data_IF_028807390339
#
_entry.id   IF_028807390339
#
_cell.length_a   1.000
_cell.length_b   1.000
_cell.length_c   1.000
_cell.angle_alpha   90.00
_cell.angle_beta   90.00
_cell.angle_gamma   90.00
#
_symmetry.space_group_name_H-M   'P 1'
#
loop_
_entity.id
_entity.type
_entity.pdbx_description
1 polymer ?
#
# COMPACT_ATOMS: atom_id res chain seq x y z
N UNK A 1 8.20 -20.09 3.43
CA UNK A 1 7.20 -19.88 2.77
C UNK A 1 7.34 -18.03 2.62
N UNK A 2 6.95 -17.47 1.39
CA UNK A 2 6.94 -16.13 1.24
C UNK A 2 5.57 -15.38 1.66
N UNK A 3 5.44 -14.28 1.91
CA UNK A 3 4.04 -13.61 1.83
C UNK A 3 3.73 -12.37 0.91
N UNK A 4 2.55 -12.80 -0.06
CA UNK A 4 2.01 -11.67 -0.80
C UNK A 4 1.00 -11.11 0.06
N UNK A 5 1.02 -9.62 0.00
CA UNK A 5 0.11 -8.88 0.42
C UNK A 5 -0.75 -8.24 -1.02
N UNK A 6 -1.81 -8.15 -0.93
CA UNK A 6 -2.62 -7.66 -2.48
C UNK A 6 -3.56 -6.92 -1.52
N UNK A 7 -4.12 -5.76 -2.58
CA UNK A 7 -5.44 -4.94 -2.48
C UNK A 7 -6.41 -5.78 -3.39
N UNK A 8 -7.42 -5.82 -3.04
CA UNK A 8 -8.76 -5.30 -4.01
C UNK A 8 -9.55 -4.35 -3.93
N UNK A 9 -10.17 -3.77 -5.33
CA UNK A 9 -10.35 -2.19 -5.78
C UNK A 9 -11.35 -2.68 -7.16
N UNK A 10 -12.19 -1.82 -7.14
CA UNK A 10 -13.62 -1.76 -7.78
C UNK A 10 -14.46 -0.79 -7.22
N UNK A 11 -15.50 -0.88 -8.61
CA UNK A 11 -16.91 0.13 -8.15
C UNK A 11 -17.49 -1.33 -6.67
N UNK A 12 -18.65 -0.25 -6.42
CA UNK A 12 -19.66 -0.87 -5.99
C UNK A 12 -20.29 -2.12 -6.88
N UNK A 13 -20.93 -3.17 -6.20
CA UNK A 13 -21.27 -4.32 -6.89
C UNK A 13 -20.41 -4.87 -8.09
N UNK A 14 -19.40 -4.98 -8.31
CA UNK A 14 -18.38 -5.61 -9.38
C UNK A 14 -17.90 -6.57 -9.01
N UNK A 15 -18.30 -6.61 -7.26
CA UNK A 15 -18.20 -8.80 -6.95
C UNK A 15 -17.10 -9.06 -5.90
N UNK A 16 -16.08 -7.82 -5.80
CA UNK A 16 -15.07 -7.60 -4.63
C UNK A 16 -15.53 -9.05 -3.28
N UNK A 17 -16.08 -8.52 -2.71
CA UNK A 17 -16.63 -9.35 -1.71
C UNK A 17 -16.70 -11.02 -2.13
N UNK A 18 -17.41 -11.18 -3.15
CA UNK A 18 -17.76 -12.34 -3.82
C UNK A 18 -16.50 -13.16 -4.36
N UNK A 19 -15.54 -12.39 -5.24
CA UNK A 19 -14.05 -12.66 -5.07
C UNK A 19 -13.57 -13.24 -4.12
N UNK A 20 -13.77 -12.56 -3.00
CA UNK A 20 -12.43 -12.89 -1.82
C UNK A 20 -12.78 -13.87 -1.16
N UNK A 21 -14.94 -13.88 -1.27
CA UNK A 21 -15.12 -14.90 -0.31
C UNK A 21 -14.92 -16.52 -0.90
N UNK A 22 -15.03 -16.34 -2.58
CA UNK A 22 -14.78 -17.29 -3.84
C UNK A 22 -13.23 -18.00 -3.34
N UNK A 23 -12.67 -16.90 -3.17
CA UNK A 23 -10.96 -17.39 -3.12
C UNK A 23 -10.84 -18.36 -1.76
N UNK A 24 -11.71 -17.63 -0.58
CA UNK A 24 -11.39 -17.95 0.77
C UNK A 24 -11.78 -19.68 0.63
N UNK A 25 -12.70 -19.88 0.10
CA UNK A 25 -13.52 -20.90 0.23
C UNK A 25 -13.08 -21.83 -0.77
N UNK A 26 -13.01 -21.69 -2.12
CA UNK A 26 -11.96 -22.52 -2.81
C UNK A 26 -10.64 -23.05 -2.50
N UNK A 27 -9.87 -22.34 -1.55
CA UNK A 27 -8.95 -22.21 -1.31
C UNK A 27 -8.82 -23.79 -0.31
N UNK A 28 -9.61 -23.88 0.40
CA UNK A 28 -9.79 -24.28 1.40
C UNK A 28 -9.56 -23.74 2.72
N UNK A 29 -9.51 -22.75 3.08
CA UNK A 29 -8.93 -21.62 3.59
C UNK A 29 -10.11 -21.48 5.47
N UNK A 30 -11.21 -21.63 4.61
CA UNK A 30 -12.22 -21.25 5.96
C UNK A 30 -11.99 -22.16 7.09
N UNK A 31 -12.43 -21.56 8.25
CA UNK A 31 -12.74 -22.10 9.29
C UNK A 31 -13.81 -22.95 10.05
N UNK A 32 -13.79 -24.36 10.39
CA UNK A 32 -14.90 -25.17 10.29
C UNK A 32 -15.95 -24.44 10.57
N UNK A 33 -16.20 -23.51 11.77
CA UNK A 33 -17.02 -23.27 12.33
C UNK A 33 -17.61 -21.59 11.52
N UNK A 34 -16.84 -21.57 10.53
CA UNK A 34 -17.25 -20.42 9.46
C UNK A 34 -18.14 -21.31 8.75
N UNK A 35 -17.52 -22.21 7.87
CA UNK A 35 -18.05 -23.44 7.36
C UNK A 35 -19.28 -23.48 7.42
N UNK A 36 -19.74 -24.26 9.03
CA UNK A 36 -20.72 -24.11 9.31
C UNK A 36 -22.27 -23.51 9.11
N UNK A 37 -21.66 -21.95 9.72
CA UNK A 37 -22.59 -20.72 9.89
C UNK A 37 -22.94 -20.29 8.93
N UNK A 38 -22.21 -20.88 7.52
CA UNK A 38 -22.10 -20.06 6.02
C UNK A 38 -23.23 -21.10 5.63
N UNK A 39 -23.23 -22.18 5.74
CA UNK A 39 -24.02 -23.65 5.24
C UNK A 39 -25.55 -23.17 6.20
N UNK A 40 -25.42 -23.05 7.16
CA UNK A 40 -26.74 -22.80 8.19
C UNK A 40 -27.66 -21.37 7.97
N UNK A 41 -26.83 -20.48 7.21
CA UNK A 41 -27.41 -18.92 6.55
C UNK A 41 -28.56 -19.34 6.13
N UNK A 42 -29.82 -18.25 5.86
CA UNK A 42 -30.49 -18.34 4.84
C UNK A 42 -30.73 -17.48 3.63
N UNK A 43 -29.24 -16.91 3.29
CA UNK A 43 -28.61 -15.85 2.55
C UNK A 43 -28.00 -16.96 1.13
N UNK A 44 -29.17 -16.97 0.18
CA UNK A 44 -28.91 -17.75 -1.07
C UNK A 44 -28.85 -16.85 -2.10
N UNK A 45 -28.58 -17.14 -2.93
CA UNK A 45 -28.51 -16.52 -4.17
C UNK A 45 -29.57 -16.67 -4.88
N UNK A 46 -30.19 -15.56 -6.05
CA UNK A 46 -31.19 -16.21 -6.55
C UNK A 46 -30.85 -17.62 -7.46
N UNK A 47 -30.11 -17.87 -7.69
CA UNK A 47 -30.08 -19.52 -8.34
C UNK A 47 -29.66 -20.58 -7.38
N UNK A 48 -30.13 -20.04 -5.88
CA UNK A 48 -29.97 -21.13 -4.51
C UNK A 48 -28.07 -21.51 -4.31
N UNK A 49 -27.11 -20.92 -4.95
CA UNK A 49 -26.06 -21.06 -4.19
C UNK A 49 -25.94 -20.30 -3.02
N UNK A 50 -24.37 -20.51 -2.69
CA UNK A 50 -24.36 -19.90 -1.15
C UNK A 50 -23.58 -18.68 -1.68
N UNK A 51 -24.18 -17.63 -0.83
CA UNK A 51 -23.72 -16.44 -0.74
C UNK A 51 -22.42 -16.15 -0.56
N UNK A 52 -21.71 -16.12 -0.90
CA UNK A 52 -20.02 -16.26 -0.16
C UNK A 52 -19.59 -14.51 0.11
N UNK A 53 -20.32 -13.67 -0.07
CA UNK A 53 -20.04 -12.45 0.65
C UNK A 53 -19.53 -12.01 1.83
N UNK A 54 -20.57 -13.06 2.07
CA UNK A 54 -21.08 -13.12 4.09
C UNK A 54 -19.99 -13.35 4.67
N UNK A 55 -18.88 -13.82 3.89
CA UNK A 55 -17.34 -14.78 4.54
C UNK A 55 -16.35 -12.61 5.11
N UNK A 56 -16.69 -12.26 3.99
CA UNK A 56 -15.66 -10.51 4.14
C UNK A 56 -16.74 -9.34 4.79
N UNK A 57 -17.99 -9.69 5.39
CA UNK A 57 -18.58 -8.62 6.22
C UNK A 57 -18.37 -8.80 7.17
N UNK A 58 -17.26 -8.12 8.08
CA UNK A 58 -17.24 -7.85 9.12
C UNK A 58 -17.61 -7.04 10.36
N UNK A 59 -18.36 -5.56 9.92
CA UNK A 59 -18.47 -4.77 10.72
C UNK A 59 -20.40 -5.33 10.84
N UNK A 60 -21.14 -5.28 11.97
CA UNK A 60 -22.44 -5.18 11.77
C UNK A 60 -23.07 -3.83 10.68
N UNK A 61 -22.57 -2.86 10.75
CA UNK A 61 -22.88 -1.96 9.54
C UNK A 61 -22.58 -2.08 8.52
N UNK A 62 -21.66 -2.34 8.10
CA UNK A 62 -21.28 -3.18 6.45
C UNK A 62 -22.56 -4.69 5.85
N UNK A 63 -22.81 -5.19 6.72
CA UNK A 63 -23.95 -6.41 6.60
C UNK A 63 -25.18 -5.72 6.58
N UNK A 64 -25.66 -4.68 7.02
CA UNK A 64 -26.66 -3.80 6.77
C UNK A 64 -26.82 -2.87 5.72
N UNK A 65 -25.68 -2.69 5.37
CA UNK A 65 -25.66 -1.41 4.55
C UNK A 65 -24.88 -2.19 3.05
N UNK A 66 -24.73 -3.39 3.05
CA UNK A 66 -23.73 -4.48 1.73
C UNK A 66 -22.71 -4.25 1.26
N UNK A 67 -21.87 -2.83 2.19
CA UNK A 67 -21.29 -2.30 1.88
C UNK A 67 -19.69 -1.94 2.36
N UNK A 68 -18.21 -2.64 1.69
CA UNK A 68 -17.21 -2.20 2.81
C UNK A 68 -16.83 -0.92 3.04
N UNK A 69 -16.73 -0.61 4.58
CA UNK A 69 -16.40 0.99 5.07
C UNK A 69 -15.25 0.91 5.31
N UNK A 70 -14.77 0.02 5.93
CA UNK A 70 -13.00 0.04 6.65
C UNK A 70 -12.07 -1.03 5.77
N UNK A 71 -10.66 -0.74 5.89
CA UNK A 71 -9.79 -1.77 5.11
C UNK A 71 -10.52 -3.07 6.02
N UNK A 72 -10.58 -4.34 5.37
CA UNK A 72 -10.59 -5.38 6.10
C UNK A 72 -9.29 -6.44 5.87
N UNK A 73 -8.68 -6.96 6.83
CA UNK A 73 -7.60 -7.57 6.13
C UNK A 73 -7.73 -9.06 6.89
N UNK A 74 -8.12 -9.96 5.16
CA UNK A 74 -8.41 -11.71 5.54
C UNK A 74 -6.80 -12.52 5.34
N UNK A 75 -6.58 -13.57 5.90
CA UNK A 75 -5.82 -13.88 5.90
C UNK A 75 -5.75 -15.37 5.33
N UNK A 76 -5.31 -16.36 4.39
CA UNK A 76 -5.16 -17.64 3.76
C UNK A 76 -3.89 -18.03 3.50
N UNK A 77 -3.26 -19.25 3.29
CA UNK A 77 -2.71 -19.49 2.39
C UNK A 77 -2.85 -20.95 1.75
N UNK A 78 -1.79 -20.88 0.81
CA UNK A 78 -1.69 -22.55 0.49
C UNK A 78 -0.37 -23.07 0.96
N UNK A 79 -0.41 -24.21 -0.26
CA UNK A 79 1.08 -24.92 0.08
C UNK A 79 2.29 -24.17 -0.39
N UNK A 80 1.79 -23.29 -1.16
CA UNK A 80 3.36 -22.63 -1.87
C UNK A 80 3.19 -20.90 -0.68
N UNK A 81 2.70 -20.53 -0.65
CA UNK A 81 2.11 -18.92 -0.23
C UNK A 81 0.84 -18.45 0.50
N UNK A 82 1.70 -17.91 1.86
CA UNK A 82 0.76 -17.13 2.41
C UNK A 82 0.10 -15.86 1.61
N UNK A 83 -1.10 -15.16 2.05
CA UNK A 83 -1.43 -14.68 1.46
C UNK A 83 -2.38 -13.56 2.77
N UNK A 84 -2.16 -11.85 2.21
CA UNK A 84 -2.82 -10.95 3.18
C UNK A 84 -3.60 -10.54 2.49
N UNK A 85 -5.29 -10.43 2.12
CA UNK A 85 -5.67 -9.43 1.41
C UNK A 85 -5.90 -8.18 2.19
N UNK A 86 -5.55 -7.20 1.53
CA UNK A 86 -6.47 -5.65 1.64
C UNK A 86 -7.69 -5.50 1.22
N UNK A 87 -8.93 -5.91 1.81
CA UNK A 87 -10.16 -5.59 1.05
C UNK A 87 -10.71 -4.02 1.59
N UNK A 88 -10.29 -3.41 0.59
CA UNK A 88 -11.07 -2.15 -0.05
C UNK A 88 -12.44 -1.82 -0.15
N UNK A 89 -12.54 -0.58 0.32
CA UNK A 89 -14.63 -0.11 -0.24
C UNK A 89 -14.18 0.56 -1.36
N UNK A 90 -15.04 0.18 -2.12
CA UNK A 90 -15.99 0.82 -3.40
C UNK A 90 -16.16 2.22 -3.86
N UNK A 91 -16.56 2.80 -2.50
CA UNK A 91 -16.96 3.78 -2.27
C UNK A 91 -16.20 4.95 -2.33
N UNK A 92 -16.37 6.25 -3.18
CA UNK A 92 -15.56 7.37 -3.34
C UNK A 92 -15.61 8.26 -2.06
N UNK A 93 -16.03 8.11 -1.28
CA UNK A 93 -16.34 8.43 -0.18
C UNK A 93 -14.99 7.65 0.86
N UNK A 94 -14.48 6.72 0.51
CA UNK A 94 -13.69 6.03 1.68
C UNK A 94 -12.08 5.86 0.69
N UNK A 95 -11.83 6.39 0.24
CA UNK A 95 -10.71 6.46 -0.71
C UNK A 95 -9.46 6.37 0.41
N UNK A 96 -9.67 6.92 0.88
CA UNK A 96 -8.76 7.51 2.15
C UNK A 96 -8.18 5.56 2.83
N UNK A 97 -8.99 4.77 2.84
CA UNK A 97 -8.65 3.70 3.56
C UNK A 97 -8.43 2.71 2.33
N UNK A 98 -8.50 2.91 0.93
CA UNK A 98 -7.96 2.48 -0.24
C UNK A 98 -6.71 2.74 0.01
N UNK A 99 -6.13 4.02 0.41
CA UNK A 99 -4.35 4.39 0.09
C UNK A 99 -3.74 4.01 1.29
N UNK A 100 -4.58 3.64 2.29
CA UNK A 100 -4.30 2.93 3.36
C UNK A 100 -3.63 1.30 3.02
N UNK A 101 -4.97 1.06 2.42
CA UNK A 101 -4.75 -0.72 1.81
C UNK A 101 -3.65 -0.97 1.12
N UNK A 102 -3.89 0.09 -0.04
CA UNK A 102 -2.45 -0.26 -1.14
C UNK A 102 -1.34 0.20 -1.24
N UNK A 103 -0.74 1.31 0.50
CA UNK A 103 0.47 1.44 0.86
C UNK A 103 1.06 0.32 1.09
N UNK A 104 0.73 -0.64 1.73
CA UNK A 104 1.11 -2.48 2.32
C UNK A 104 1.58 -3.13 1.33
N UNK A 105 0.37 -2.99 0.18
CA UNK A 105 0.56 -4.14 -0.86
C UNK A 105 2.08 -3.75 -1.83
N UNK A 106 2.06 -5.47 -1.98
CA UNK A 106 3.13 -5.58 -3.32
C UNK A 106 1.78 -5.91 -4.57
N UNK A 107 0.52 -6.24 -4.59
CA UNK A 107 0.00 -6.24 -5.93
C UNK A 107 -1.57 -5.55 -5.70
N UNK A 108 -2.17 -5.12 -6.51
CA UNK A 108 -3.82 -5.30 -6.39
C UNK A 108 -4.44 -5.77 -7.77
N UNK A 109 -5.73 -6.02 -7.26
CA UNK A 109 -6.79 -6.69 -7.94
C UNK A 109 -7.62 -5.69 -8.43
N UNK A 110 -7.96 -5.32 -9.54
CA UNK A 110 -8.95 -4.55 -9.74
C UNK A 110 -10.25 -4.78 -10.79
N UNK A 111 -11.16 -5.41 -9.93
CA UNK A 111 -12.46 -5.72 -10.46
C UNK A 111 -13.16 -4.87 -11.44
N UNK A 112 -13.43 -4.98 -12.79
CA UNK A 112 -14.15 -4.47 -13.63
C UNK A 112 -15.74 -5.19 -14.08
N UNK A 113 -16.67 -4.77 -14.06
CA UNK A 113 -17.87 -5.75 -13.98
C UNK A 113 -18.07 -5.58 -15.27
N UNK A 114 -18.25 -6.90 -16.27
CA UNK A 114 -17.85 -7.19 -18.06
C UNK A 114 -19.51 -6.62 -18.56
N UNK A 115 -19.84 -6.35 -17.60
CA UNK A 115 -21.66 -5.34 -18.57
C UNK A 115 -21.43 -4.05 -18.27
N UNK A 116 -20.28 -3.30 -17.49
CA UNK A 116 -20.85 -2.00 -17.47
C UNK A 116 -18.96 -1.45 -18.08
N UNK A 117 -17.59 -2.32 -18.16
CA UNK A 117 -16.57 -2.09 -18.55
C UNK A 117 -15.85 -0.96 -17.92
N UNK A 118 -14.79 -0.25 -18.37
CA UNK A 118 -13.82 0.89 -17.37
C UNK A 118 -15.30 2.22 -16.50
N UNK A 119 -14.61 1.90 -15.75
CA UNK A 119 -15.83 2.74 -15.21
C UNK A 119 -14.81 4.23 -14.40
N UNK A 120 -15.14 5.60 -13.96
CA UNK A 120 -14.60 6.39 -13.30
C UNK A 120 -14.22 6.19 -12.17
N UNK A 121 -14.55 5.16 -10.97
CA UNK A 121 -14.16 4.48 -10.04
C UNK A 121 -12.95 3.60 -10.69
N UNK A 122 -13.44 2.90 -11.55
CA UNK A 122 -11.70 2.11 -12.07
C UNK A 122 -10.34 3.03 -12.52
N UNK A 123 -10.83 4.33 -12.89
CA UNK A 123 -9.39 4.93 -13.44
C UNK A 123 -8.82 5.42 -12.25
N UNK A 124 -9.89 6.18 -11.33
CA UNK A 124 -9.58 6.47 -10.05
C UNK A 124 -8.74 5.29 -8.77
N UNK A 125 -9.17 4.18 -9.06
CA UNK A 125 -8.22 3.29 -8.41
C UNK A 125 -7.01 3.14 -8.81
N UNK A 126 -6.91 2.64 -10.32
CA UNK A 126 -6.06 2.76 -11.35
C UNK A 126 -4.83 3.68 -11.03
N UNK A 127 -5.48 5.21 -11.11
CA UNK A 127 -4.20 6.06 -10.66
C UNK A 127 -3.83 6.08 -8.95
N UNK A 128 -4.74 5.77 -8.35
CA UNK A 128 -4.14 5.56 -7.01
C UNK A 128 -3.05 4.43 -6.95
N UNK A 129 -3.12 3.23 -7.52
CA UNK A 129 -2.57 2.09 -7.55
C UNK A 129 -1.04 2.10 -8.28
N UNK A 130 -1.22 3.64 -9.60
CA UNK A 130 -0.05 4.30 -9.77
C UNK A 130 0.71 4.74 -9.22
N UNK A 131 0.17 6.00 -8.56
CA UNK A 131 0.61 6.91 -7.87
C UNK A 131 1.64 6.42 -6.31
N UNK A 132 0.99 4.78 -5.66
CA UNK A 132 1.49 4.14 -5.25
C UNK A 132 2.55 3.36 -5.16
N UNK A 133 2.76 3.45 -6.55
CA UNK A 133 4.20 2.36 -6.94
C UNK A 133 4.09 1.00 -7.13
N UNK A 134 2.80 0.76 -7.17
CA UNK A 134 2.63 -0.95 -6.81
C UNK A 134 2.96 -1.63 -8.06
N UNK A 135 3.95 -2.55 -7.93
CA UNK A 135 4.59 -3.34 -8.67
C UNK A 135 3.96 -4.42 -10.11
N UNK A 136 2.11 -4.64 -8.98
CA UNK A 136 1.60 -5.79 -10.07
C UNK A 136 0.55 -5.30 -10.22
N UNK A 137 -0.54 -5.17 -11.05
CA UNK A 137 -1.90 -4.81 -10.98
C UNK A 137 -2.23 -6.21 -12.37
N UNK A 138 -3.43 -6.87 -11.38
CA UNK A 138 -4.10 -7.84 -12.05
C UNK A 138 -5.48 -7.16 -12.25
N UNK A 139 -6.07 -6.95 -13.46
CA UNK A 139 -7.56 -6.64 -13.43
C UNK A 139 -8.64 -7.81 -13.78
N UNK A 140 -8.94 -8.15 -13.05
CA UNK A 140 -10.07 -8.94 -13.34
C UNK A 140 -11.18 -8.80 -13.83
N UNK A 141 -11.64 -8.95 -15.25
CA UNK A 141 -12.55 -8.99 -15.68
C UNK A 141 -14.09 -9.92 -15.39
N UNK A 142 -14.53 -9.40 -14.34
CA UNK A 142 -15.75 -10.25 -13.65
C UNK A 142 -17.23 -10.30 -14.07
N UNK A 143 -17.99 -11.57 -13.62
CA UNK A 143 -19.23 -11.51 -14.47
C UNK A 143 -19.38 -11.82 -15.50
N UNK A 144 -18.30 -12.27 -16.27
CA UNK A 144 -18.07 -13.55 -17.77
C UNK A 144 -19.55 -13.79 -17.80
N UNK A 145 -20.34 -14.66 -16.99
CA UNK A 145 -21.19 -15.29 -16.83
C UNK A 145 -22.13 -14.85 -17.21
N UNK A 146 -22.44 -13.30 -16.98
CA UNK A 146 -23.86 -12.46 -16.97
C UNK A 146 -23.23 -11.67 -18.97
N UNK A 147 -22.10 -12.19 -19.72
CA UNK A 147 -22.06 -11.68 -20.87
C UNK A 147 -21.82 -12.75 -21.72
N UNK A 148 -22.30 -14.04 -21.39
CA UNK A 148 -22.36 -15.31 -22.16
C UNK A 148 -20.58 -15.86 -22.44
N UNK A 149 -20.06 -15.33 -21.67
CA UNK A 149 -18.39 -16.16 -21.44
C UNK A 149 -17.31 -15.00 -22.64
N UNK A 150 -17.76 -14.09 -23.33
CA UNK A 150 -17.94 -13.13 -24.17
C UNK A 150 -16.28 -13.02 -24.50
N UNK A 151 -15.80 -13.62 -25.40
CA UNK A 151 -14.10 -13.07 -26.03
C UNK A 151 -13.80 -11.94 -26.45
N UNK A 152 -15.03 -11.18 -26.88
CA UNK A 152 -15.21 -10.24 -27.71
C UNK A 152 -15.63 -8.97 -26.29
N UNK A 153 -16.30 -9.18 -25.57
CA UNK A 153 -16.59 -8.16 -24.26
C UNK A 153 -15.26 -8.27 -23.80
N UNK A 154 -14.70 -9.00 -23.39
CA UNK A 154 -13.12 -9.24 -22.66
C UNK A 154 -12.30 -8.37 -23.36
N UNK A 155 -11.76 -8.59 -24.75
CA UNK A 155 -10.77 -7.48 -25.54
C UNK A 155 -11.85 -6.30 -26.08
N UNK A 156 -12.74 -5.94 -25.80
CA UNK A 156 -13.04 -4.74 -25.14
C UNK A 156 -12.69 -3.76 -24.45
N UNK A 157 -13.11 -4.33 -22.83
CA UNK A 157 -12.63 -3.66 -21.63
C UNK A 157 -11.40 -3.60 -21.77
N UNK A 158 -10.34 -5.14 -22.23
CA UNK A 158 -8.94 -4.90 -22.22
C UNK A 158 -8.22 -3.91 -22.66
N UNK A 159 -8.57 -3.41 -24.14
CA UNK A 159 -8.20 -2.52 -24.92
C UNK A 159 -8.70 -0.84 -24.02
N UNK A 160 -9.85 -1.03 -23.71
CA UNK A 160 -10.13 0.31 -22.96
C UNK A 160 -9.43 0.61 -21.55
N UNK A 161 -9.05 -0.22 -21.16
CA UNK A 161 -7.68 -0.18 -19.99
C UNK A 161 -6.83 -0.25 -20.30
N UNK A 162 -5.99 -0.65 -21.34
CA UNK A 162 -4.75 -0.46 -21.68
C UNK A 162 -4.22 0.71 -21.87
N UNK A 163 -5.46 2.07 -22.69
CA UNK A 163 -5.44 3.02 -22.82
C UNK A 163 -4.91 4.23 -21.14
N UNK A 164 -5.71 3.62 -20.48
CA UNK A 164 -5.29 4.23 -19.15
C UNK A 164 -4.12 3.86 -18.26
N UNK A 165 -4.10 2.69 -18.82
CA UNK A 165 -2.73 1.48 -18.12
C UNK A 165 -1.37 2.55 -18.37
N UNK A 166 -1.42 3.05 -20.28
CA UNK A 166 -0.50 4.10 -20.80
C UNK A 166 -0.30 5.18 -20.22
N UNK A 167 -0.94 5.83 -20.08
CA UNK A 167 -1.41 7.16 -19.38
C UNK A 167 -0.65 7.19 -17.96
N UNK A 168 -1.40 5.98 -17.33
CA UNK A 168 -0.93 5.97 -16.20
C UNK A 168 0.42 5.30 -15.71
N UNK A 169 1.20 5.02 -16.70
CA UNK A 169 2.55 3.98 -16.63
C UNK A 169 2.73 3.31 -15.58
N UNK A 170 1.56 2.34 -15.69
CA UNK A 170 1.46 1.12 -15.41
C UNK A 170 2.46 -0.11 -16.23
N UNK A 171 3.35 -0.44 -15.31
CA UNK A 171 4.46 -1.37 -15.94
C UNK A 171 3.51 -2.52 -16.42
N UNK A 172 3.00 -3.62 -15.70
CA UNK A 172 3.06 -4.87 -15.29
C UNK A 172 1.34 -4.74 -14.99
N UNK A 173 0.68 -5.18 -16.36
CA UNK A 173 -0.95 -5.60 -16.22
C UNK A 173 -1.03 -6.71 -17.16
N UNK A 174 -2.16 -7.60 -15.94
CA UNK A 174 -2.15 -8.78 -16.18
C UNK A 174 -3.78 -8.96 -16.16
N UNK A 175 -4.55 -9.65 -17.30
CA UNK A 175 -6.21 -9.56 -17.42
C UNK A 175 -6.43 -10.89 -17.45
N UNK A 176 -7.46 -11.36 -16.42
CA UNK A 176 -8.51 -12.41 -16.18
C UNK A 176 -9.35 -12.39 -16.41
N UNK A 177 -10.33 -13.10 -17.24
CA UNK A 177 -11.38 -13.06 -17.53
C UNK A 177 -12.09 -13.94 -16.47
N UNK A 178 -12.99 -13.45 -15.28
CA UNK A 178 -13.28 -14.66 -14.04
C UNK A 178 -14.94 -14.08 -14.02
N UNK A 179 -15.48 -15.24 -13.43
CA UNK A 179 -16.87 -15.25 -12.68
C UNK A 179 -16.36 -15.75 -10.98
N UNK A 180 -16.65 -14.89 -10.32
CA UNK A 180 -16.50 -14.83 -8.85
C UNK A 180 -17.83 -15.88 -8.61
N UNK A 181 -18.89 -15.57 -9.02
CA UNK A 181 -20.16 -16.33 -8.53
C UNK A 181 -20.03 -18.04 -8.83
N UNK A 182 -19.68 -18.26 -10.04
CA UNK A 182 -19.69 -19.42 -10.18
C UNK A 182 -18.21 -20.10 -10.23
N UNK A 183 -17.13 -19.12 -9.90
CA UNK A 183 -15.70 -20.01 -9.98
C UNK A 183 -15.13 -19.98 -10.89
N UNK A 184 -15.20 -19.37 -12.25
CA UNK A 184 -14.45 -19.42 -13.03
C UNK A 184 -13.48 -18.86 -13.03
N UNK A 185 -12.07 -19.60 -13.19
CA UNK A 185 -10.84 -18.82 -13.12
C UNK A 185 -10.26 -18.00 -11.97
N UNK A 186 -11.08 -18.26 -10.98
CA UNK A 186 -10.81 -17.98 -9.72
C UNK A 186 -9.36 -18.91 -9.30
N UNK A 187 -9.85 -19.91 -8.70
CA UNK A 187 -8.98 -21.32 -8.26
C UNK A 187 -8.69 -22.54 -9.60
N UNK A 188 -9.33 -22.81 -10.34
CA UNK A 188 -9.29 -23.73 -11.42
C UNK A 188 -9.78 -22.60 -12.93
N UNK A 189 -8.77 -23.19 -13.57
CA UNK A 189 -9.39 -22.83 -14.95
C UNK A 189 -10.76 -22.99 -15.59
N UNK A 190 -11.18 -21.93 -16.09
CA UNK A 190 -13.17 -22.21 -16.53
C UNK A 190 -12.68 -23.46 -18.23
N UNK A 191 -13.45 -23.79 -17.64
CA UNK A 191 -14.35 -24.58 -19.55
C UNK A 191 -14.96 -23.95 -20.01
N UNK A 192 -15.60 -22.52 -19.65
CA UNK A 192 -16.66 -21.80 -20.18
C UNK A 192 -15.78 -21.18 -20.99
N UNK A 193 -14.25 -20.86 -20.73
CA UNK A 193 -13.77 -19.65 -21.46
C UNK A 193 -12.48 -20.27 -22.08
N UNK A 194 -12.60 -21.61 -22.97
CA UNK A 194 -11.85 -22.13 -24.17
C UNK A 194 -10.95 -21.37 -24.82
N UNK A 195 -11.22 -20.10 -24.96
CA UNK A 195 -10.11 -18.89 -25.49
C UNK A 195 -9.39 -18.01 -24.54
N UNK A 196 -9.44 -18.57 -23.24
CA UNK A 196 -8.20 -17.73 -23.08
C UNK A 196 -7.59 -19.15 -22.04
N UNK A 197 -6.19 -18.48 -22.63
CA UNK A 197 -5.16 -19.41 -22.41
C UNK A 197 -3.96 -19.03 -21.50
N UNK A 198 -4.68 -18.12 -20.42
CA UNK A 198 -3.88 -17.76 -19.15
C UNK A 198 -4.28 -18.67 -18.15
N UNK A 199 -3.28 -18.45 -17.11
CA UNK A 199 -3.98 -19.00 -16.03
C UNK A 199 -4.65 -18.56 -14.67
N UNK A 200 -5.36 -19.32 -13.93
CA UNK A 200 -6.16 -18.87 -12.51
C UNK A 200 -5.84 -17.84 -12.12
N UNK A 201 -6.57 -17.02 -11.19
CA UNK A 201 -6.26 -15.97 -10.36
C UNK A 201 -5.29 -16.13 -9.35
N UNK A 202 -5.76 -17.67 -8.90
CA UNK A 202 -5.23 -17.97 -7.80
C UNK A 202 -3.29 -18.53 -8.11
N UNK A 203 -3.12 -19.67 -9.46
CA UNK A 203 -1.96 -19.32 -9.74
C UNK A 203 -1.25 -18.25 -10.28
N UNK A 204 -2.06 -17.11 -10.47
CA UNK A 204 -0.97 -16.05 -10.74
C UNK A 204 -0.63 -15.62 -9.05
N UNK A 205 -1.03 -15.72 -8.60
CA UNK A 205 -0.97 -15.03 -7.11
C UNK A 205 0.25 -15.90 -6.79
N UNK A 206 0.17 -17.59 -6.53
CA UNK A 206 1.02 -17.88 -6.20
C UNK A 206 2.43 -18.02 -7.00
N UNK A 207 2.73 -17.40 -8.38
CA UNK A 207 3.97 -17.55 -9.06
C UNK A 207 4.36 -16.28 -9.25
N UNK A 208 3.57 -15.31 -9.12
CA UNK A 208 4.08 -13.47 -9.23
C UNK A 208 5.07 -13.05 -8.22
N UNK A 209 6.23 -12.43 -8.48
CA UNK A 209 7.56 -12.32 -7.61
C UNK A 209 7.08 -11.12 -7.24
N UNK A 210 7.00 -11.21 -5.24
CA UNK A 210 7.48 -10.52 -4.41
C UNK A 210 7.83 -9.22 -4.60
N UNK A 211 9.59 -9.80 -4.81
CA UNK A 211 10.64 -8.85 -4.94
C UNK A 211 10.65 -7.55 -6.29
N UNK A 212 10.63 -6.67 -6.47
CA UNK A 212 11.13 -5.91 -7.08
C UNK A 212 12.60 -6.19 -7.95
N UNK A 213 12.13 -6.43 -9.09
CA UNK A 213 13.71 -6.69 -9.96
C UNK A 213 14.32 -6.02 -9.71
N UNK A 214 14.33 -4.44 -9.50
CA UNK A 214 15.75 -3.75 -8.66
C UNK A 214 15.20 -2.91 -7.18
N UNK A 215 15.68 -3.81 -6.24
CA UNK A 215 15.27 -3.23 -5.00
C UNK A 215 15.99 -2.05 -4.60
N UNK A 216 15.55 -1.14 -3.59
CA UNK A 216 16.28 -0.42 -3.30
C UNK A 216 17.26 -0.73 -2.72
N UNK A 217 18.84 -0.82 -2.70
CA UNK A 217 20.22 -1.67 -1.78
C UNK A 217 20.19 -0.84 -0.62
N UNK A 218 20.08 0.17 -0.38
CA UNK A 218 21.18 1.24 0.23
C UNK A 218 20.01 1.19 1.56
N UNK A 219 21.09 0.93 3.29
CA UNK A 219 19.89 0.67 4.21
C UNK A 219 19.89 2.28 4.74
N UNK A 220 18.84 2.08 5.29
CA UNK A 220 17.73 2.85 5.63
C UNK A 220 17.21 2.41 7.26
N UNK A 221 18.00 3.07 8.56
CA UNK A 221 17.01 2.66 9.70
C UNK A 221 16.53 3.67 10.69
N UNK A 222 15.44 3.93 10.41
CA UNK A 222 14.97 4.97 11.05
C UNK A 222 15.33 4.80 12.76
N UNK A 223 15.32 6.00 13.73
CA UNK A 223 15.64 5.31 14.87
C UNK A 223 14.46 5.64 15.71
N UNK A 224 13.90 4.75 16.42
CA UNK A 224 12.55 4.63 16.81
C UNK A 224 12.60 4.69 18.49
N UNK A 225 13.71 3.97 19.45
CA UNK A 225 13.88 4.37 20.07
C UNK A 225 15.64 4.05 20.28
N UNK A 226 15.41 5.09 21.70
CA UNK A 226 17.18 5.07 22.00
C UNK A 226 17.32 4.18 23.49
N UNK A 227 18.32 3.29 23.55
CA UNK A 227 17.93 1.74 24.34
C UNK A 227 19.31 2.59 25.24
N UNK A 228 18.92 2.85 26.89
CA UNK A 228 20.25 2.83 27.29
C UNK A 228 19.69 3.08 29.08
N UNK A 229 20.13 1.54 29.20
CA UNK A 229 19.44 0.88 30.32
C UNK A 229 20.41 2.03 31.68
N UNK A 230 19.80 2.45 32.67
CA UNK A 230 20.71 2.77 33.79
C UNK A 230 20.88 1.55 34.59
N UNK A 231 21.88 0.54 34.71
CA UNK A 231 21.93 -0.21 35.64
C UNK A 231 23.41 -0.17 35.74
N UNK A 232 23.66 -0.59 36.81
CA UNK A 232 25.11 -0.63 37.05
C UNK A 232 26.27 -1.97 36.40
N UNK A 233 25.58 -2.48 35.66
CA UNK A 233 25.74 -4.35 34.62
C UNK A 233 25.73 -3.31 33.57
N UNK A 234 25.35 -2.38 32.81
CA UNK A 234 25.05 -2.24 31.56
C UNK A 234 25.53 -0.31 31.55
N UNK A 235 25.87 0.11 32.60
CA UNK A 235 26.44 1.62 32.61
C UNK A 235 26.35 2.14 31.02
N UNK A 236 27.34 1.11 29.91
CA UNK A 236 28.20 2.02 28.68
C UNK A 236 27.59 1.55 27.85
N UNK A 237 25.91 0.84 28.24
CA UNK A 237 25.30 0.22 27.15
C UNK A 237 24.43 1.47 26.36
N UNK A 238 24.87 1.49 24.87
CA UNK A 238 23.58 2.45 24.43
C UNK A 238 23.62 2.05 22.80
N UNK A 239 22.22 1.78 22.60
CA UNK A 239 21.45 0.52 21.32
C UNK A 239 20.27 1.61 20.88
N UNK A 240 20.63 1.88 19.51
CA UNK A 240 19.59 2.13 18.57
C UNK A 240 18.59 1.67 18.05
N UNK A 241 17.43 1.52 18.33
CA UNK A 241 16.91 0.37 18.02
C UNK A 241 15.46 1.01 17.09
N UNK A 242 15.61 -0.19 15.80
CA UNK A 242 14.40 0.65 14.60
C UNK A 242 14.33 -0.82 13.90
N UNK A 243 13.73 -0.09 12.89
CA UNK A 243 13.57 -1.25 11.67
C UNK A 243 14.08 -0.86 10.65
N UNK A 244 14.70 -1.75 9.98
CA UNK A 244 15.24 -1.97 8.54
C UNK A 244 14.30 -1.25 7.83
N UNK A 245 13.90 -0.12 6.59
CA UNK A 245 13.11 -0.04 6.31
C UNK A 245 13.55 0.13 4.52
N UNK A 246 14.71 -0.07 3.82
CA UNK A 246 15.54 -0.51 3.29
C UNK A 246 16.95 -1.05 3.06
N UNK A 247 17.10 -1.37 2.05
CA UNK A 247 18.48 -1.65 1.92
C UNK A 247 18.97 -2.86 3.33
N UNK A 248 20.17 -2.94 3.08
CA UNK A 248 21.32 -3.77 4.65
C UNK A 248 22.19 -2.62 5.04
N UNK A 249 22.47 -3.41 6.22
CA UNK A 249 23.32 -2.73 6.77
C UNK A 249 24.24 -3.75 7.61
N UNK A 250 25.71 -3.27 7.93
CA UNK A 250 26.93 -4.64 8.03
C UNK A 250 27.27 -4.06 9.10
N UNK A 251 27.67 -4.93 10.28
CA UNK A 251 29.00 -4.41 11.16
C UNK A 251 30.06 -4.48 10.39
N UNK A 252 30.74 -3.15 10.87
CA UNK A 252 31.71 -2.30 10.40
C UNK A 252 31.26 -1.61 9.07
N UNK A 253 30.03 -1.45 8.65
CA UNK A 253 29.59 -0.56 7.87
C UNK A 253 29.49 0.81 8.49
N UNK A 254 30.26 2.09 7.98
CA UNK A 254 30.30 3.49 7.62
C UNK A 254 29.23 3.91 7.38
N UNK A 255 28.49 4.27 8.76
CA UNK A 255 26.94 4.93 8.97
C UNK A 255 27.18 6.65 8.55
N UNK A 256 26.09 7.50 8.59
CA UNK A 256 25.83 8.71 8.71
C UNK A 256 24.29 8.71 9.44
N UNK A 257 24.56 9.33 10.60
CA UNK A 257 23.60 10.06 11.39
C UNK A 257 22.91 11.16 10.66
N UNK A 258 21.55 10.82 10.17
CA UNK A 258 20.90 12.27 9.57
C UNK A 258 20.04 12.61 10.84
N UNK A 259 19.26 13.69 10.92
CA UNK A 259 19.72 14.81 9.79
C UNK A 259 21.08 16.04 10.41
N UNK A 260 21.31 15.34 11.54
CA UNK A 260 23.10 15.85 12.35
C UNK A 260 24.15 15.99 10.45
N UNK A 261 24.56 14.42 9.95
CA UNK A 261 25.09 14.23 9.49
C UNK A 261 26.58 13.92 10.22
N UNK A 262 26.81 13.41 11.49
CA UNK A 262 27.41 12.61 12.12
C UNK A 262 27.90 11.64 11.20
N UNK A 263 29.19 11.00 10.57
CA UNK A 263 29.76 10.21 10.43
C UNK A 263 30.61 8.88 11.51
N UNK A 264 29.69 7.73 11.54
CA UNK A 264 30.82 6.47 12.31
C UNK A 264 30.45 5.60 11.52
N UNK A 265 30.82 3.78 12.53
CA UNK A 265 30.76 2.84 11.75
C UNK A 265 30.01 1.86 12.93
N UNK A 266 28.90 0.82 12.36
CA UNK A 266 28.24 0.42 13.05
C UNK A 266 28.95 -0.89 13.66
N UNK A 267 29.33 -0.96 15.41
CA UNK A 267 29.84 -2.08 15.63
C UNK A 267 29.27 -3.29 16.28
N UNK A 268 27.89 -3.51 16.54
CA UNK A 268 27.46 -4.22 16.60
C UNK A 268 26.23 -4.34 16.29
N UNK A 269 25.43 -5.59 15.97
CA UNK A 269 23.92 -5.78 15.74
C UNK A 269 23.43 -6.67 16.23
N UNK A 270 22.54 -6.01 17.28
CA UNK A 270 21.70 -7.22 17.91
C UNK A 270 19.55 -7.18 17.51
N UNK A 271 19.58 -8.73 17.43
CA UNK A 271 18.11 -8.83 17.30
C UNK A 271 17.68 -9.91 18.33
N UNK A 272 16.56 -9.77 19.05
CA UNK A 272 16.28 -10.44 20.65
C UNK A 272 17.84 -10.52 20.76
N UNK A 273 18.06 -11.84 21.40
CA UNK A 273 19.33 -12.21 22.22
C UNK A 273 20.54 -12.37 21.81
N UNK A 274 20.31 -12.53 19.95
CA UNK A 274 21.47 -13.12 18.71
C UNK A 274 22.35 -11.73 18.62
N UNK A 275 23.60 -11.65 18.60
CA UNK A 275 24.22 -10.82 17.60
C UNK A 275 24.46 -11.29 16.06
N UNK A 276 23.81 -10.33 15.00
CA UNK A 276 24.16 -10.74 13.66
C UNK A 276 25.13 -9.85 12.88
N UNK A 277 25.68 -10.47 12.07
CA UNK A 277 26.40 -9.82 11.38
C UNK A 277 26.06 -8.46 10.44
N UNK A 278 24.57 -9.05 9.98
CA UNK A 278 24.40 -8.22 9.33
C UNK A 278 22.02 -8.11 9.29
N UNK A 279 21.98 -6.49 8.85
CA UNK A 279 19.97 -6.55 9.31
C UNK A 279 19.47 -5.72 7.52
N UNK A 280 18.88 -6.76 7.53
CA UNK A 280 18.43 -6.74 6.10
C UNK A 280 16.57 -5.90 6.31
N UNK A 281 16.02 -5.61 5.17
CA UNK A 281 14.79 -4.93 4.94
C UNK A 281 13.77 -5.57 5.85
N UNK A 282 12.92 -4.89 6.66
CA UNK A 282 12.02 -5.75 7.39
C UNK A 282 12.25 -6.11 8.58
N UNK A 283 13.99 -6.28 9.31
CA UNK A 283 14.18 -6.58 10.06
C UNK A 283 14.37 -5.56 11.56
N UNK A 284 13.78 -5.96 12.25
CA UNK A 284 13.70 -4.74 13.44
C UNK A 284 14.98 -5.34 14.58
N UNK A 285 16.08 -4.24 14.69
CA UNK A 285 17.29 -4.65 15.25
C UNK A 285 17.74 -3.57 15.78
N UNK A 286 18.37 -3.84 16.98
CA UNK A 286 19.25 -2.93 17.58
C UNK A 286 20.70 -2.61 17.42
N UNK A 287 21.27 -1.20 16.58
CA UNK A 287 22.48 -1.13 16.36
C UNK A 287 22.75 -0.41 17.22
N UNK A 288 24.71 -0.74 17.61
CA UNK A 288 25.89 -0.36 18.05
C UNK A 288 26.35 0.62 17.00
N UNK A 289 26.92 1.96 17.52
CA UNK A 289 27.96 2.85 16.79
C UNK A 289 28.93 2.65 17.59
N UNK A 290 30.12 2.75 16.89
CA UNK A 290 31.60 2.65 17.25
C UNK A 290 31.65 3.98 18.40
N UNK A 291 31.29 5.33 17.88
CA UNK A 291 31.68 6.81 18.43
C UNK A 291 30.36 7.05 19.14
N UNK A 292 30.22 7.47 20.38
CA UNK A 292 29.33 8.03 21.16
C UNK A 292 29.09 9.50 20.49
N UNK A 293 27.76 8.99 19.77
CA UNK A 293 27.05 10.71 18.85
C UNK A 293 25.87 10.79 19.33
N UNK A 294 25.62 12.34 19.37
CA UNK A 294 24.31 12.06 20.00
C UNK A 294 23.13 11.88 18.54
N UNK A 295 21.91 10.50 18.88
CA UNK A 295 21.16 10.29 18.06
C UNK A 295 19.94 9.98 19.21
N UNK A 296 19.34 10.61 18.76
CA UNK A 296 17.96 10.67 19.28
C UNK A 296 16.57 9.92 18.39
N UNK A 297 15.53 9.90 18.87
CA UNK A 297 14.05 9.07 18.12
C UNK A 297 13.78 9.99 16.90
N UNK A 298 14.36 9.77 15.88
CA UNK A 298 13.45 10.67 14.35
C UNK A 298 14.97 10.80 13.84
N UNK A 299 15.77 10.52 13.88
CA UNK A 299 16.81 10.23 13.17
C UNK A 299 17.38 9.02 12.66
N UNK A 300 17.82 9.26 11.51
CA UNK A 300 18.22 8.08 10.53
C UNK A 300 19.64 7.76 10.54
N UNK A 301 19.75 6.17 10.75
CA UNK A 301 20.65 5.49 10.01
C UNK A 301 21.49 5.51 9.01
N UNK A 302 21.63 6.03 7.99
CA UNK A 302 21.88 5.48 6.60
C UNK A 302 23.32 5.51 6.20
N UNK A 303 23.48 4.52 5.38
CA UNK A 303 24.54 3.90 4.34
C UNK A 303 25.29 5.13 3.86
N UNK A 304 26.85 5.25 4.33
CA UNK A 304 27.51 6.06 4.08
C UNK A 304 27.44 6.56 2.17
N UNK A 305 27.51 5.67 1.49
CA UNK A 305 27.52 5.48 0.10
C UNK A 305 26.64 6.04 -0.59
N UNK A 306 25.09 5.83 -0.32
CA UNK A 306 24.15 6.38 -0.80
C UNK A 306 23.49 7.23 0.28
N UNK A 307 23.05 8.94 0.13
CA UNK A 307 22.79 9.24 0.99
C UNK A 307 21.28 9.65 0.83
N UNK A 308 20.50 10.24 1.61
CA UNK A 308 18.93 10.34 0.95
C UNK A 308 18.76 12.04 0.78
N UNK A 309 17.84 12.59 0.15
CA UNK A 309 17.44 14.15 0.34
C UNK A 309 17.37 14.54 1.71
N UNK A 310 17.63 15.31 1.57
CA UNK A 310 17.69 16.59 3.09
C UNK A 310 17.01 17.91 2.80
N UNK A 311 15.98 18.60 3.01
CA UNK A 311 15.32 19.19 2.67
C UNK A 311 13.92 20.40 3.93
N UNK A 312 13.75 21.43 3.82
CA UNK A 312 12.60 21.98 4.86
C UNK A 312 11.70 22.00 3.58
N UNK A 313 12.05 22.42 2.08
CA UNK A 313 11.06 22.36 1.38
C UNK A 313 10.96 21.02 0.63
N UNK A 314 9.77 20.61 0.27
CA UNK A 314 9.52 19.49 -0.57
C UNK A 314 8.22 19.15 -1.44
N UNK A 315 8.60 19.12 -2.86
CA UNK A 315 7.41 19.18 -3.47
C UNK A 315 7.16 17.66 -3.37
N UNK A 316 5.66 16.75 -2.99
CA UNK A 316 5.07 15.85 -2.57
C UNK A 316 3.64 15.89 -3.42
N UNK A 317 3.56 14.81 -3.93
CA UNK A 317 2.05 14.18 -4.39
C UNK A 317 1.12 14.10 -3.66
N UNK A 318 0.00 14.17 -3.47
CA UNK A 318 -0.95 15.10 -2.47
C UNK A 318 -2.49 14.49 -2.54
N UNK A 319 -2.33 13.56 -1.60
CA UNK A 319 -4.04 13.27 -1.22
C UNK A 319 -4.89 13.89 -0.14
N UNK A 320 -5.64 14.51 -0.65
CA UNK A 320 -6.43 15.13 0.56
C UNK A 320 -7.49 14.03 1.47
N UNK A 321 -7.74 13.88 2.45
CA UNK A 321 -8.70 12.54 3.31
C UNK A 321 -9.89 13.72 4.01
N UNK A 322 -9.54 14.47 4.45
CA UNK A 322 -10.20 15.40 5.60
C UNK A 322 -12.03 15.45 4.53
N UNK A 323 -12.98 15.73 5.08
CA UNK A 323 -13.99 16.13 4.24
C UNK A 323 -14.07 17.68 4.83
N UNK A 324 -13.11 18.51 5.17
CA UNK A 324 -13.05 20.34 5.18
C UNK A 324 -11.97 20.03 4.27
N UNK A 325 -12.13 21.65 3.46
CA UNK A 325 -11.03 22.12 2.40
C UNK A 325 -10.01 21.71 3.13
N UNK A 326 -8.53 22.06 2.96
CA UNK A 326 -7.08 22.09 2.70
C UNK A 326 -7.51 23.85 3.62
N UNK A 327 -6.72 23.73 4.18
CA UNK A 327 -6.76 25.36 4.61
C UNK A 327 -4.92 25.71 4.46
N UNK A 328 -4.64 26.41 4.10
CA UNK A 328 -2.96 26.26 4.15
C UNK A 328 -2.22 27.76 4.80
N UNK A 329 -3.59 27.90 5.85
CA UNK A 329 -3.25 29.18 6.67
C UNK A 329 -2.74 28.24 8.07
N UNK A 330 -2.99 26.62 8.25
CA UNK A 330 -2.86 26.01 8.98
C UNK A 330 -1.68 25.63 9.14
N UNK A 331 -1.34 25.47 10.21
CA UNK A 331 0.20 24.58 10.71
C UNK A 331 -0.19 23.51 11.04
N UNK A 332 0.02 22.00 10.16
CA UNK A 332 0.15 20.42 10.55
C UNK A 332 1.05 20.04 11.12
N UNK A 333 1.03 18.74 11.71
CA UNK A 333 2.06 18.23 11.90
C UNK A 333 2.61 16.95 10.54
N UNK A 334 3.59 17.05 9.86
CA UNK A 334 4.15 15.85 9.20
C UNK A 334 4.54 15.08 10.14
N UNK A 335 4.05 13.75 9.76
CA UNK A 335 4.37 12.05 10.30
C UNK A 335 5.70 11.53 9.47
N UNK A 336 6.96 11.28 9.74
CA UNK A 336 7.20 10.61 8.74
C UNK A 336 8.46 9.66 9.58
N UNK A 337 8.32 8.21 9.80
CA UNK A 337 8.56 7.50 10.02
C UNK A 337 8.07 7.84 12.01
N UNK A 338 8.92 7.53 12.82
CA UNK A 338 8.92 7.98 14.02
C UNK A 338 9.44 9.53 14.14
N UNK A 339 9.16 10.59 13.53
CA UNK A 339 9.47 11.96 13.73
C UNK A 339 8.10 12.52 13.48
N UNK A 340 7.74 13.60 14.42
CA UNK A 340 6.61 14.29 14.02
C UNK A 340 6.88 16.07 14.07
N UNK A 341 6.90 16.58 12.58
CA UNK A 341 7.60 17.86 12.18
C UNK A 341 6.49 18.82 12.09
N UNK A 342 6.76 20.06 12.68
CA UNK A 342 5.37 21.27 12.39
C UNK A 342 5.77 21.60 10.60
N UNK A 343 4.95 21.24 9.59
CA UNK A 343 5.25 22.16 8.87
C UNK A 343 3.79 22.56 8.22
N UNK A 344 3.52 23.26 6.98
CA UNK A 344 2.10 24.21 6.08
C UNK A 344 2.54 23.90 4.57
N UNK A 345 1.40 23.44 4.22
CA UNK A 345 1.27 23.68 2.61
C UNK A 345 1.28 24.55 2.33
N UNK A 346 3.00 25.34 1.33
CA UNK A 346 3.09 26.30 0.85
C UNK A 346 2.42 26.70 -0.57
N UNK A 347 2.30 25.72 -1.30
CA UNK A 347 2.10 26.35 -2.75
C UNK A 347 0.87 24.91 -3.09
N UNK A 348 0.01 25.07 -4.03
CA UNK A 348 -0.42 23.99 -4.82
C UNK A 348 -0.33 23.97 -5.99
N UNK A 349 0.83 23.10 -6.34
CA UNK A 349 1.18 23.18 -7.64
C UNK A 349 0.31 23.14 -8.86
N UNK A 350 -0.74 22.08 -8.41
CA UNK A 350 -1.96 21.20 -9.69
C UNK A 350 -2.84 20.45 -8.90
N UNK A 351 -3.73 20.40 -9.16
CA UNK A 351 -4.22 18.94 -8.87
C UNK A 351 -5.19 18.00 -10.56
N UNK A 352 -5.43 16.76 -9.81
CA UNK A 352 -5.25 15.84 -11.50
C UNK A 352 -6.98 15.83 -11.38
N UNK A 353 -7.68 15.76 -12.73
CA UNK A 353 -8.85 15.44 -12.78
C UNK A 353 -8.74 14.16 -13.42
N UNK A 354 -9.41 13.12 -12.36
CA UNK A 354 -9.42 11.85 -12.56
C UNK A 354 -10.10 11.15 -13.50
N UNK A 355 -11.09 12.05 -14.00
CA UNK A 355 -11.94 11.65 -15.22
C UNK A 355 -10.93 11.63 -16.35
N UNK A 356 -10.29 12.29 -16.88
CA UNK A 356 -9.44 12.70 -18.19
C UNK A 356 -8.11 12.57 -17.69
N UNK A 357 -7.58 12.69 -16.15
CA UNK A 357 -5.96 12.69 -15.49
C UNK A 357 -5.27 13.77 -16.12
N UNK A 358 -5.89 14.90 -16.20
CA UNK A 358 -4.82 16.25 -16.99
C UNK A 358 -4.98 16.60 -15.63
N UNK A 359 -3.83 17.71 -15.33
CA UNK A 359 -3.83 18.46 -14.24
C UNK A 359 -4.21 19.74 -14.70
N UNK A 360 -4.57 20.20 -13.77
CA UNK A 360 -4.97 21.75 -13.52
C UNK A 360 -5.05 22.74 -12.58
N UNK A 361 -4.84 23.97 -12.94
CA UNK A 361 -4.17 24.93 -11.87
C UNK A 361 -5.69 24.58 -10.55
N UNK A 362 -4.91 24.62 -9.52
CA UNK A 362 -6.09 24.67 -8.55
C UNK A 362 -5.50 25.52 -6.83
N UNK A 363 -6.35 26.34 -6.32
CA UNK A 363 -6.30 27.14 -4.94
C UNK A 363 -6.39 26.34 -3.76
N UNK A 364 -7.66 24.90 -3.93
CA UNK A 364 -8.01 24.60 -3.00
C UNK A 364 -7.73 22.97 -3.08
N UNK A 365 -7.90 22.29 -1.89
CA UNK A 365 -7.99 20.20 -1.85
C UNK A 365 -9.67 20.23 -1.29
N UNK A 366 -10.60 19.48 -1.87
CA UNK A 366 -11.62 18.87 -1.25
C UNK A 366 -11.34 17.80 -1.07
N UNK A 367 -12.07 16.95 -0.30
CA UNK A 367 -12.22 15.24 0.14
C UNK A 367 -11.73 14.60 -1.23
N UNK A 368 -10.96 13.94 -1.32
CA UNK A 368 -10.30 12.88 -2.27
C UNK A 368 -10.03 13.63 -3.42
N UNK A 369 -9.09 14.66 -3.59
CA UNK A 369 -8.68 15.38 -4.27
C UNK A 369 -7.04 14.81 -4.19
N UNK A 370 -6.59 15.02 -5.49
CA UNK A 370 -5.12 14.43 -5.34
C UNK A 370 -4.18 15.42 -6.21
N UNK A 371 -3.22 15.68 -6.39
CA UNK A 371 -2.52 16.94 -6.83
C UNK A 371 -1.35 16.64 -6.31
N UNK A 372 -0.23 18.42 -6.76
CA UNK A 372 0.86 18.11 -6.36
C UNK A 372 0.62 19.58 -5.63
N UNK A 373 1.99 19.27 -4.44
CA UNK A 373 1.91 20.66 -3.32
C UNK A 373 3.92 20.66 -3.52
N UNK A 374 3.94 21.83 -2.97
CA UNK A 374 4.98 22.28 -1.80
C UNK A 374 4.58 22.29 -0.53
N UNK A 375 5.07 21.40 0.40
CA UNK A 375 5.11 21.85 2.14
C UNK A 375 6.82 22.08 2.18
N UNK A 376 6.15 23.32 2.83
CA UNK A 376 7.53 23.65 4.22
C UNK A 376 7.49 23.38 5.60
N UNK A 377 8.58 22.62 5.97
CA UNK A 377 8.87 21.97 7.22
C UNK A 377 9.77 23.00 8.61
N UNK A 378 9.57 22.89 9.71
CA UNK A 378 9.94 23.47 10.75
C UNK A 378 11.65 23.17 10.51
N UNK A 379 11.90 21.57 10.37
CA UNK A 379 12.92 21.14 10.76
C UNK A 379 12.99 20.45 9.10
N UNK A 380 14.45 19.82 8.47
CA UNK A 380 14.47 19.26 7.51
C UNK A 380 14.39 17.59 7.87
N UNK A 381 13.59 17.26 6.80
CA UNK A 381 13.30 16.08 6.50
C UNK A 381 14.53 15.18 5.85
N UNK A 382 14.68 14.05 6.05
CA UNK A 382 15.59 13.11 5.10
C UNK A 382 14.40 11.91 4.67
N UNK A 383 14.46 11.80 3.33
CA UNK A 383 13.61 11.32 2.56
C UNK A 383 14.62 10.74 1.51
N UNK A 384 13.88 9.97 0.70
CA UNK A 384 14.17 9.37 -0.82
C UNK A 384 13.17 10.11 -1.60
N UNK A 385 13.04 9.93 -2.63
CA UNK A 385 11.88 9.96 -3.80
C UNK A 385 11.08 8.57 -3.67
N UNK A 386 9.64 8.63 -3.33
CA UNK A 386 8.96 7.77 -3.46
C UNK A 386 9.26 7.11 -4.27
N UNK A 387 8.76 6.88 -5.52
CA UNK A 387 9.37 6.09 -6.79
C UNK A 387 10.58 5.23 -6.70
N UNK A 388 11.55 5.57 -5.70
CA UNK A 388 12.57 4.77 -5.32
C UNK A 388 12.64 3.98 -4.49
N UNK A 389 12.01 4.70 -3.49
CA UNK A 389 11.80 3.90 -1.54
C UNK A 389 10.80 3.90 -1.41
N UNK A 390 9.49 3.63 -1.60
CA UNK A 390 8.54 4.04 -1.22
C UNK A 390 8.36 4.08 0.54
N UNK A 391 8.94 3.19 1.03
CA UNK A 391 9.42 2.89 2.47
C UNK A 391 9.70 4.32 2.92
N UNK A 392 11.07 5.30 2.63
CA UNK A 392 11.66 6.50 3.03
C UNK A 392 11.12 7.54 2.10
N UNK A 393 10.18 7.24 1.07
CA UNK A 393 9.68 8.29 0.35
C UNK A 393 7.99 9.00 0.87
N UNK A 394 7.42 8.22 1.50
CA UNK A 394 5.83 8.12 2.49
C UNK A 394 5.94 9.06 4.10
N UNK A 395 4.97 9.95 3.67
CA UNK A 395 4.47 10.74 5.15
C UNK A 395 3.14 10.76 5.06
N UNK A 396 2.82 11.31 6.14
CA UNK A 396 0.89 11.45 6.48
C UNK A 396 1.11 13.28 7.31
N UNK A 397 0.13 13.65 6.68
CA UNK A 397 -0.27 15.27 7.83
C UNK A 397 -1.26 14.56 8.49
N UNK A 398 -0.99 15.20 9.73
CA UNK A 398 -2.11 15.33 11.16
C UNK A 398 -2.78 16.98 11.26
N UNK A 399 -4.21 17.13 11.02
CA UNK A 399 -4.87 18.15 11.84
C UNK A 399 -4.33 18.18 13.35
N UNK A 400 -3.51 18.62 13.86
CA UNK A 400 -3.14 19.23 15.58
C UNK A 400 -4.40 19.09 16.28
N UNK A 401 -5.22 19.78 15.44
CA UNK A 401 -6.46 20.21 16.39
C UNK A 401 -7.57 18.98 16.03
N UNK A 402 -7.58 17.87 15.48
CA UNK A 402 -8.29 17.04 15.71
C UNK A 402 -7.68 15.17 16.08
N UNK A 403 -5.62 15.46 15.84
CA UNK A 403 -5.40 14.00 15.54
C UNK A 403 -5.68 13.23 14.89
N UNK A 404 -6.18 13.72 13.80
CA UNK A 404 -6.58 13.08 12.40
C UNK A 404 -5.62 13.08 11.31
N UNK A 405 -5.43 12.05 10.94
CA UNK A 405 -4.75 12.09 9.36
C UNK A 405 -5.54 12.76 8.16
N UNK A 406 -5.10 14.17 7.88
CA UNK A 406 -5.86 14.71 6.33
C UNK A 406 -5.62 14.50 5.46
N UNK A 407 -3.82 14.06 4.68
CA UNK A 407 -3.30 13.95 3.75
C UNK A 407 -2.80 12.55 3.66
N UNK A 408 -2.16 11.85 2.80
CA UNK A 408 -0.69 11.44 2.27
C UNK A 408 -0.01 12.52 1.15
N UNK A 409 1.09 11.56 1.54
CA UNK A 409 2.35 12.36 1.06
C UNK A 409 3.01 11.62 0.44
N UNK A 410 3.57 11.98 -0.61
CA UNK A 410 4.48 10.98 -1.54
C UNK A 410 5.58 11.56 -2.13
N UNK A 411 6.94 11.63 -1.54
CA UNK A 411 8.21 12.82 -1.65
C UNK A 411 8.36 12.40 -3.14
N UNK A 412 8.55 13.80 -3.53
CA UNK A 412 9.03 13.79 -5.41
C UNK A 412 10.70 14.05 -4.99
N UNK A 413 10.98 15.41 -4.45
CA UNK A 413 11.81 16.15 -4.86
C UNK A 413 11.80 17.22 -3.58
N UNK A 414 12.89 17.54 -3.57
CA UNK A 414 13.90 18.90 -2.49
C UNK A 414 13.73 20.48 -3.12
N UNK A 415 13.27 21.43 -2.87
CA UNK A 415 13.26 22.81 -3.56
C UNK A 415 14.04 23.30 -2.70
N UNK A 416 14.96 24.20 -3.19
CA UNK A 416 15.68 25.44 -3.04
C UNK A 416 14.75 26.29 -3.01
N UNK A 417 13.87 26.83 -1.89
CA UNK A 417 12.98 28.05 -1.85
C UNK A 417 14.00 29.02 -0.96
#
# INVERSE_FOLDING_TARGET
>A
MDILRFITAGSVDDGKSTLIGRLLYDSGSILADQLEALHSSNRKNDDGTIDLAILTDGLKAEREQGITIDVAYKYFQTEKRKFIIADAPGHIQYTRNMVTGASNSELAIILIDARNGVSEQTIRHSFLVSLLALPHVVVCINKMDMVDYSESVFNEIKAAYLQIAEKLNLKEVTFIPVSALKGDNIVNESQAMPWYEGQSLLHYLETVAVVPEHPFEHGRMPVQWVIRPQTDALHDYRGYAGRMVSGSLKVNDDVVVQPSGFQTSISRIEFAEQTLEKADKGMSVTLHLKDDVDVSRGDMLVAISNQPLRSKNIVADFCWMDSRPLDTSVMYLLQHHSKQIRCKVQEICYKVNISNLEEHAATDFKLNDIGRVVIKTSDPVTFDQYEQNPSNGGAILIDPRTNLTVAALLFRQAVDL
#
